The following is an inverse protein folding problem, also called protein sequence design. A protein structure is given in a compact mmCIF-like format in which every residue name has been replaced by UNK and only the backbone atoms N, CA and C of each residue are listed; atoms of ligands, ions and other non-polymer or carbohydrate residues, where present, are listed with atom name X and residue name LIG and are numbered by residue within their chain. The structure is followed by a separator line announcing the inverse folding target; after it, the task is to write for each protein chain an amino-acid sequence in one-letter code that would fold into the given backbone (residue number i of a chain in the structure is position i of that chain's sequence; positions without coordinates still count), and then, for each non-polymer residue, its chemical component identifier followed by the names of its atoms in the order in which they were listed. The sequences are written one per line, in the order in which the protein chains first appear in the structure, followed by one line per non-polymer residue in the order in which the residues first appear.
data_IF_455594758627
#
_entry.id   IF_455594758627
#
_cell.length_a   1.000
_cell.length_b   1.000
_cell.length_c   1.000
_cell.angle_alpha   90.00
_cell.angle_beta   90.00
_cell.angle_gamma   90.00
#
_symmetry.space_group_name_H-M   'P 1'
#
loop_
_entity.id
_entity.type
_entity.pdbx_description
1 polymer ?
#
# COMPACT_ATOMS: atom_id res chain seq x y z
N UNK A 1 4.68 -11.18 -3.60
CA UNK A 1 3.99 -10.82 -4.62
C UNK A 1 2.46 -11.78 -4.29
N UNK A 2 0.85 -10.82 -4.86
CA UNK A 2 -0.28 -11.16 -4.34
C UNK A 2 -0.81 -11.94 -5.88
N UNK A 3 -2.04 -12.85 -5.50
CA UNK A 3 -2.73 -13.44 -6.30
C UNK A 3 -3.30 -12.65 -7.87
N UNK A 4 -3.43 -11.38 -7.47
CA UNK A 4 -3.99 -10.49 -8.68
C UNK A 4 -2.86 -9.62 -8.96
N UNK A 5 -1.46 -9.75 -8.63
CA UNK A 5 -0.28 -8.94 -9.15
C UNK A 5 -0.06 -7.59 -8.48
N UNK A 6 -0.62 -6.85 -7.81
CA UNK A 6 -1.20 -5.46 -7.40
C UNK A 6 -0.55 -5.44 -6.02
N UNK A 7 0.37 -4.70 -5.54
CA UNK A 7 0.90 -4.56 -3.88
C UNK A 7 -0.16 -4.38 -2.99
N UNK A 8 0.04 -4.61 -2.08
CA UNK A 8 -1.04 -4.08 -0.64
C UNK A 8 -0.13 -3.14 -0.13
N UNK A 9 -0.80 -1.99 -0.48
CA UNK A 9 -0.16 -0.66 0.55
C UNK A 9 -1.60 0.03 1.51
N UNK A 10 -1.27 0.24 2.56
CA UNK A 10 -2.20 0.97 3.45
C UNK A 10 -2.53 0.69 4.22
N UNK A 11 -3.58 0.72 4.77
CA UNK A 11 -3.93 0.67 6.51
C UNK A 11 -4.66 -0.71 6.38
N UNK A 12 -4.76 -1.94 7.23
CA UNK A 12 -5.40 -2.92 8.27
C UNK A 12 -6.51 -2.27 8.61
N UNK A 13 -7.66 -3.58 9.12
CA UNK A 13 -8.11 -3.37 10.65
C UNK A 13 -7.60 -3.30 11.66
N UNK A 14 -6.27 -3.72 12.23
CA UNK A 14 -5.62 -3.55 13.01
C UNK A 14 -5.24 -2.16 13.38
N UNK A 15 -5.79 -1.22 14.80
CA UNK A 15 -5.41 0.47 14.93
C UNK A 15 -3.66 -0.25 14.83
N UNK A 16 -2.87 1.30 14.28
CA UNK A 16 -1.72 1.62 13.72
C UNK A 16 -0.96 0.56 13.03
N UNK A 17 -1.48 -0.52 12.57
CA UNK A 17 -0.70 -1.31 11.23
C UNK A 17 -1.04 -1.02 10.25
N UNK A 18 0.18 -1.17 9.35
CA UNK A 18 0.09 -0.63 8.11
C UNK A 18 1.01 -1.81 7.21
N UNK A 19 0.42 -1.81 6.33
CA UNK A 19 0.86 -2.43 5.05
C UNK A 19 1.78 -2.21 3.86
N UNK A 20 3.13 -2.37 3.52
CA UNK A 20 3.46 -2.26 2.32
C UNK A 20 4.16 -3.57 1.70
N UNK A 21 3.45 -4.43 0.88
CA UNK A 21 4.20 -5.81 1.01
C UNK A 21 3.31 -6.00 -0.53
N UNK A 22 3.72 -7.74 -0.89
CA UNK A 22 3.66 -8.02 -2.40
C UNK A 22 3.80 -7.61 -3.69
N UNK A 23 4.77 -6.79 -3.49
CA UNK A 23 4.77 -5.78 -4.96
C UNK A 23 5.44 -7.13 -5.71
N UNK A 24 5.98 -8.24 -5.55
CA UNK A 24 6.44 -9.06 -6.86
C UNK A 24 8.05 -8.55 -7.52
N UNK A 25 7.63 -8.99 -8.71
CA UNK A 25 8.81 -8.29 -9.14
C UNK A 25 9.51 -6.94 -9.74
N UNK A 26 7.91 -6.85 -9.44
CA UNK A 26 8.37 -5.05 -10.37
C UNK A 26 8.63 -4.01 -8.64
N UNK A 27 9.31 -4.64 -7.92
CA UNK A 27 9.42 -3.82 -6.29
C UNK A 27 10.37 -2.66 -6.33
N UNK A 28 11.30 -2.68 -6.91
CA UNK A 28 12.59 -1.93 -7.00
C UNK A 28 11.82 -0.69 -8.16
N UNK A 29 11.31 -0.98 -9.56
CA UNK A 29 10.20 0.28 -10.17
C UNK A 29 9.51 0.75 -9.24
N UNK A 30 8.26 0.07 -8.37
CA UNK A 30 7.55 1.08 -7.78
C UNK A 30 8.12 1.93 -6.24
N UNK A 31 9.26 1.27 -5.46
CA UNK A 31 9.51 1.47 -4.33
C UNK A 31 9.52 3.21 -4.05
N UNK A 32 10.02 3.94 -4.57
CA UNK A 32 9.69 5.04 -4.47
C UNK A 32 8.01 6.31 -4.03
N UNK A 33 7.27 5.39 -5.34
CA UNK A 33 6.07 5.67 -5.20
C UNK A 33 5.11 4.80 -4.09
N UNK A 34 5.54 3.81 -3.96
CA UNK A 34 4.89 3.22 -2.95
C UNK A 34 5.41 3.83 -0.84
N UNK A 35 6.93 3.82 -1.32
CA UNK A 35 6.96 5.03 0.06
C UNK A 35 6.48 6.36 -0.04
N UNK A 36 6.16 6.96 -0.51
CA UNK A 36 5.49 8.53 -0.76
C UNK A 36 3.96 8.13 -0.19
N UNK A 37 3.57 6.81 -0.56
CA UNK A 37 2.01 6.20 -0.50
C UNK A 37 1.99 6.45 1.39
N UNK A 38 2.83 5.24 1.48
CA UNK A 38 2.59 4.80 3.10
C UNK A 38 2.83 5.55 3.73
N UNK A 39 3.68 6.60 3.70
CA UNK A 39 4.56 7.97 4.30
C UNK A 39 3.77 8.36 4.48
N UNK A 40 2.69 9.17 3.79
CA UNK A 40 1.77 9.66 3.87
C UNK A 40 0.56 8.91 5.04
N UNK A 41 0.04 7.71 4.79
CA UNK A 41 -0.87 7.53 5.11
C UNK A 41 -0.21 7.23 7.05
N UNK A 42 0.72 6.56 7.29
CA UNK A 42 1.84 7.03 8.39
C UNK A 42 1.59 7.73 9.62
N UNK A 43 2.01 9.50 8.77
CA UNK A 43 1.38 10.36 9.06
C UNK A 43 0.51 11.04 9.24
N UNK A 44 -0.83 10.29 8.74
CA UNK A 44 -2.01 10.94 8.71
C UNK A 44 -2.05 11.89 7.61
N UNK A 45 -1.32 12.49 7.08
CA UNK A 45 -1.47 12.83 5.17
C UNK A 45 -2.35 12.38 4.45
N UNK A 46 -3.21 13.11 3.35
CA UNK A 46 -4.24 12.54 2.55
C UNK A 46 -2.77 12.40 1.38
N UNK A 47 -2.37 11.10 0.69
CA UNK A 47 -1.86 10.78 -0.51
C UNK A 47 -2.10 11.42 -1.74
N UNK A 48 -1.47 11.69 -2.31
CA UNK A 48 -1.81 12.62 -4.11
C UNK A 48 -2.35 11.73 -4.61
N UNK A 49 -2.40 10.53 -5.31
CA UNK A 49 -3.35 9.50 -5.55
C UNK A 49 -3.65 8.89 -4.83
N UNK A 50 -5.50 8.59 -5.05
CA UNK A 50 -6.18 7.46 -4.72
C UNK A 50 -5.99 6.18 -4.91
N UNK A 51 -5.49 5.66 -3.61
CA UNK A 51 -4.57 4.37 -3.03
C UNK A 51 -5.68 3.40 -1.98
N UNK A 52 -7.08 4.01 -1.77
CA UNK A 52 -7.52 2.69 -1.62
C UNK A 52 -8.05 1.45 -1.76
N UNK A 53 -7.95 1.42 -3.48
CA UNK A 53 -7.33 -0.10 -4.13
C UNK A 53 -6.30 -0.94 -3.92
N UNK A 54 -5.42 0.09 -3.23
CA UNK A 54 -4.61 -0.59 -3.05
C UNK A 54 -4.45 -1.28 -1.44
N UNK A 55 -5.65 -0.62 -0.27
CA UNK A 55 -5.65 -1.43 1.02
C UNK A 55 -5.80 -3.12 0.99
N UNK A 56 -5.43 -3.77 1.74
CA UNK A 56 -5.97 -4.81 2.24
C UNK A 56 -7.35 -5.32 2.04
N UNK A 57 -8.20 -4.38 2.62
CA UNK A 57 -10.08 -4.71 2.19
C UNK A 57 -10.08 -4.70 0.68
N UNK A 58 -9.32 -4.49 0.17
CA UNK A 58 -10.04 -5.28 -1.30
C UNK A 58 -10.05 -6.59 -1.42
N UNK A 59 -9.73 -7.72 -0.84
CA UNK A 59 -9.54 -9.09 -0.50
C UNK A 59 -10.79 -9.15 0.20
N UNK A 60 -11.47 -8.45 1.38
CA UNK A 60 -12.68 -8.41 1.67
C UNK A 60 -13.91 -8.70 1.31
#
# INVERSE_FOLDING_TARGET
MTPDGTPVIGKTRIRGLYLNTGHGTLAWTMSSGSARIIGNLVSGRTPEIDARDLAIARYD
#
